data_IF_127194209600
#
_entry.id   IF_127194209600
#
_cell.length_a   1.000
_cell.length_b   1.000
_cell.length_c   1.000
_cell.angle_alpha   90.00
_cell.angle_beta   90.00
_cell.angle_gamma   90.00
#
_symmetry.space_group_name_H-M   'P 1'
#
loop_
_entity.id
_entity.type
_entity.pdbx_description
1 polymer ?
#
# COMPACT_ATOMS: atom_id res chain seq x y z
N UNK A 1 -4.11 -35.98 30.45
CA UNK A 1 -3.71 -34.82 30.20
C UNK A 1 -2.69 -35.08 29.07
N UNK A 2 -3.37 -34.43 28.18
CA UNK A 2 -2.66 -34.42 26.43
C UNK A 2 -2.10 -33.76 26.44
N UNK A 3 -0.50 -33.62 26.80
CA UNK A 3 0.61 -32.57 25.85
C UNK A 3 -0.06 -31.83 24.83
N UNK A 4 -0.81 -31.36 24.83
CA UNK A 4 -0.74 -30.33 22.91
C UNK A 4 0.74 -29.96 22.66
N UNK A 5 1.58 -30.33 22.15
CA UNK A 5 2.99 -30.06 21.35
C UNK A 5 2.64 -28.59 21.31
N UNK A 6 3.38 -27.74 22.00
CA UNK A 6 3.36 -26.18 21.52
C UNK A 6 3.50 -25.93 20.27
N UNK A 7 2.50 -25.38 19.27
CA UNK A 7 2.70 -25.72 17.67
C UNK A 7 3.94 -24.13 18.51
N UNK A 8 5.22 -24.68 17.43
CA UNK A 8 5.99 -23.63 16.97
C UNK A 8 5.43 -22.31 16.08
N UNK A 9 5.37 -21.59 16.37
CA UNK A 9 4.78 -20.10 15.86
C UNK A 9 5.75 -19.88 14.88
N UNK A 10 4.91 -19.86 13.74
CA UNK A 10 5.85 -19.14 12.48
C UNK A 10 6.50 -18.24 12.37
N UNK A 11 7.63 -18.20 11.82
CA UNK A 11 8.82 -16.89 12.10
C UNK A 11 9.23 -16.74 10.59
N UNK A 12 9.92 -15.28 10.23
CA UNK A 12 10.25 -15.20 9.36
C UNK A 12 11.68 -13.92 9.81
N UNK A 13 12.95 -15.14 9.04
CA UNK A 13 14.12 -14.30 8.89
C UNK A 13 14.27 -12.97 8.55
N UNK A 14 15.11 -12.48 8.72
CA UNK A 14 15.31 -11.32 8.62
C UNK A 14 17.06 -10.92 7.94
N UNK A 15 17.88 -11.58 9.33
CA UNK A 15 19.19 -11.48 9.09
C UNK A 15 20.16 -12.26 10.20
N UNK A 16 21.12 -11.67 11.15
CA UNK A 16 21.62 -11.95 12.19
C UNK A 16 22.34 -10.52 13.19
N UNK A 17 22.14 -10.42 14.00
CA UNK A 17 23.03 -9.88 14.64
C UNK A 17 22.74 -9.42 16.28
N UNK A 18 23.05 -8.44 16.99
CA UNK A 18 23.17 -8.41 18.44
C UNK A 18 22.03 -7.43 19.09
N UNK A 19 21.74 -8.13 20.05
CA UNK A 19 21.05 -7.18 21.09
C UNK A 19 21.07 -5.93 21.20
N UNK A 20 21.23 -4.42 21.56
CA UNK A 20 21.82 -3.63 21.63
C UNK A 20 22.16 -3.56 23.58
N UNK A 21 21.28 -3.52 24.45
CA UNK A 21 21.71 -3.57 25.39
C UNK A 21 22.73 -5.01 26.36
N UNK A 22 22.14 -6.15 24.87
CA UNK A 22 23.20 -7.39 25.35
C UNK A 22 24.13 -7.83 24.59
N UNK A 23 25.08 -7.67 24.35
CA UNK A 23 25.39 -7.01 22.57
C UNK A 23 26.63 -8.67 22.50
N UNK A 24 26.64 -9.10 23.62
CA UNK A 24 27.78 -10.31 24.00
C UNK A 24 27.54 -11.78 23.18
N UNK A 25 25.64 -12.11 22.50
CA UNK A 25 25.52 -12.71 21.73
C UNK A 25 25.48 -12.65 20.74
N UNK A 26 25.73 -13.34 19.14
CA UNK A 26 25.13 -13.04 17.79
C UNK A 26 24.49 -13.66 17.57
N UNK A 27 22.96 -13.89 17.32
CA UNK A 27 21.65 -14.43 16.92
C UNK A 27 21.05 -13.69 16.02
N UNK A 28 20.31 -15.43 15.67
CA UNK A 28 19.27 -14.87 14.10
C UNK A 28 18.33 -14.11 14.31
N UNK A 29 18.02 -12.89 13.58
CA UNK A 29 16.89 -11.65 13.45
C UNK A 29 16.11 -12.16 13.21
N UNK A 30 14.86 -12.18 13.68
CA UNK A 30 13.39 -11.96 12.93
C UNK A 30 12.24 -11.53 13.38
N UNK A 31 10.82 -12.07 12.80
CA UNK A 31 10.06 -11.78 13.02
C UNK A 31 9.04 -13.10 13.56
N UNK A 32 8.37 -13.26 14.50
CA UNK A 32 7.25 -14.04 15.23
C UNK A 32 6.15 -13.46 14.24
N UNK A 33 4.69 -14.63 13.95
CA UNK A 33 3.63 -13.87 13.08
C UNK A 33 3.24 -12.77 14.31
N UNK A 34 3.11 -12.92 14.90
CA UNK A 34 2.43 -12.35 16.88
C UNK A 34 3.09 -10.85 16.26
N UNK A 35 4.69 -10.83 16.13
CA UNK A 35 4.76 -9.18 15.87
C UNK A 35 4.41 -9.02 14.68
N UNK A 36 4.46 -9.65 13.66
CA UNK A 36 3.89 -8.84 12.23
C UNK A 36 2.43 -8.22 12.30
N UNK A 37 1.57 -9.00 13.48
CA UNK A 37 0.20 -8.47 13.32
C UNK A 37 0.55 -6.98 14.04
N UNK A 38 1.64 -6.42 14.49
CA UNK A 38 1.96 -4.83 14.97
C UNK A 38 2.60 -3.99 13.23
N UNK A 39 2.41 -4.57 12.36
CA UNK A 39 3.25 -4.52 11.17
C UNK A 39 4.65 -3.93 10.92
N UNK A 40 5.01 -3.66 9.94
CA UNK A 40 6.34 -3.66 9.67
C UNK A 40 6.67 -2.51 8.50
N UNK A 41 7.71 -2.07 9.13
CA UNK A 41 8.72 -0.45 8.15
C UNK A 41 9.93 -0.63 8.13
N UNK A 42 10.18 -0.12 6.86
CA UNK A 42 11.83 -0.33 6.36
C UNK A 42 11.92 1.21 5.97
N UNK A 43 13.08 1.83 6.95
CA UNK A 43 13.53 2.88 6.05
C UNK A 43 15.16 2.35 5.34
N UNK A 44 15.36 3.41 4.10
CA UNK A 44 16.90 3.22 3.71
C UNK A 44 17.04 4.02 2.67
N UNK A 45 18.31 4.45 2.10
CA UNK A 45 18.36 4.68 0.75
C UNK A 45 18.58 3.83 -0.14
N UNK A 46 18.48 3.94 -1.63
CA UNK A 46 18.89 3.60 -2.77
C UNK A 46 20.27 2.17 -2.84
N UNK A 47 19.87 1.09 -3.05
CA UNK A 47 21.22 0.44 -3.17
C UNK A 47 21.72 -0.39 -1.82
N UNK A 48 20.85 0.17 -0.74
CA UNK A 48 21.26 -0.53 0.87
C UNK A 48 20.74 -1.94 1.09
N UNK A 49 19.95 -2.18 0.35
CA UNK A 49 19.02 -3.81 0.32
C UNK A 49 17.53 -4.01 0.89
N UNK A 50 17.17 -2.52 1.05
CA UNK A 50 15.63 -2.99 1.06
C UNK A 50 14.98 -3.80 0.32
N UNK A 51 15.13 -3.79 -0.85
CA UNK A 51 14.31 -4.54 -1.58
C UNK A 51 14.95 -6.52 -1.85
N UNK A 52 16.29 -6.61 -1.77
CA UNK A 52 15.99 -7.82 -0.95
C UNK A 52 15.76 -8.01 0.27
N UNK A 53 15.40 -7.57 1.07
CA UNK A 53 14.82 -7.52 2.20
C UNK A 53 13.07 -8.39 1.80
N UNK A 54 13.12 -7.59 1.29
CA UNK A 54 11.45 -7.63 0.50
C UNK A 54 11.30 -8.73 0.10
N UNK A 55 12.05 -8.94 -0.99
CA UNK A 55 11.99 -10.15 -1.41
C UNK A 55 12.33 -11.55 -0.66
N UNK A 56 13.33 -10.99 0.53
CA UNK A 56 13.21 -12.15 1.44
C UNK A 56 11.92 -12.75 2.20
N UNK A 57 11.48 -11.75 2.59
CA UNK A 57 10.23 -11.95 3.44
C UNK A 57 9.08 -12.52 2.39
N UNK A 58 9.03 -11.84 1.45
CA UNK A 58 8.22 -12.31 0.73
C UNK A 58 7.82 -13.99 0.10
N UNK A 59 9.42 -14.46 -0.18
CA UNK A 59 10.02 -16.03 -0.59
C UNK A 59 9.25 -16.43 0.78
N UNK A 60 9.91 -16.50 1.92
CA UNK A 60 9.12 -16.93 3.08
C UNK A 60 7.69 -17.35 3.06
N UNK A 61 6.89 -15.68 3.43
CA UNK A 61 5.83 -16.10 3.54
C UNK A 61 4.94 -16.37 2.26
N UNK A 62 5.60 -16.67 0.60
CA UNK A 62 4.81 -17.85 -0.27
C UNK A 62 5.08 -19.55 0.08
N UNK A 63 6.39 -19.41 0.75
CA UNK A 63 6.95 -20.88 1.12
C UNK A 63 5.66 -21.43 2.19
N UNK A 64 5.41 -20.53 3.20
CA UNK A 64 4.51 -20.43 4.48
C UNK A 64 3.37 -20.66 4.07
N UNK A 65 2.67 -20.53 2.44
CA UNK A 65 1.36 -20.59 1.69
C UNK A 65 0.74 -19.47 2.37
N UNK A 66 1.34 -18.54 2.52
CA UNK A 66 0.50 -16.88 2.74
C UNK A 66 -0.37 -16.74 1.74
N UNK A 67 -0.85 -16.01 1.51
CA UNK A 67 -1.67 -14.98 0.41
C UNK A 67 -0.54 -13.38 0.30
N UNK A 68 0.21 -13.29 -0.64
CA UNK A 68 0.70 -12.12 -1.07
C UNK A 68 0.53 -11.19 -1.82
N UNK A 69 0.71 -9.57 -1.56
CA UNK A 69 0.32 -8.85 -2.33
C UNK A 69 1.85 -7.75 -2.74
N UNK A 70 2.39 -7.75 -3.60
CA UNK A 70 3.59 -6.27 -3.84
C UNK A 70 3.44 -5.45 -4.75
N UNK A 71 2.78 -4.38 -4.13
CA UNK A 71 2.93 -3.09 -4.91
C UNK A 71 4.22 -2.29 -5.26
N UNK A 72 4.61 -2.43 -6.64
CA UNK A 72 5.88 -1.86 -6.86
C UNK A 72 5.98 -0.99 -7.82
N UNK A 73 5.65 0.23 -7.38
CA UNK A 73 5.44 1.31 -8.37
C UNK A 73 6.42 1.33 -9.58
N UNK A 74 7.55 1.27 -9.61
CA UNK A 74 8.25 1.41 -10.80
C UNK A 74 8.45 0.10 -11.45
N UNK A 75 8.58 -1.24 -10.88
CA UNK A 75 8.18 -2.48 -11.36
C UNK A 75 9.47 -3.18 -11.95
N UNK A 76 10.28 -3.08 -10.89
CA UNK A 76 11.71 -4.30 -10.11
C UNK A 76 11.10 -5.75 -10.83
N UNK A 77 11.82 -6.17 -12.24
CA UNK A 77 11.81 -6.95 -12.91
C UNK A 77 12.81 -8.23 -11.70
N UNK A 78 13.76 -7.99 -10.86
CA UNK A 78 14.30 -9.13 -10.32
C UNK A 78 13.38 -9.50 -9.11
N UNK A 79 12.37 -8.62 -8.55
CA UNK A 79 11.46 -9.05 -7.69
C UNK A 79 10.52 -9.99 -8.11
N UNK A 80 9.85 -9.24 -9.41
CA UNK A 80 8.89 -10.08 -9.81
C UNK A 80 9.58 -11.37 -11.01
N UNK A 81 10.57 -11.77 -10.94
CA UNK A 81 11.17 -12.94 -11.44
C UNK A 81 11.04 -13.56 -9.86
N UNK A 82 11.83 -13.37 -9.17
CA UNK A 82 11.93 -13.86 -7.83
C UNK A 82 10.32 -14.77 -7.03
N UNK A 83 9.42 -13.40 -6.85
CA UNK A 83 7.84 -14.00 -6.85
C UNK A 83 7.32 -15.02 -7.88
N UNK A 84 7.96 -15.27 -9.24
CA UNK A 84 7.08 -16.05 -9.81
C UNK A 84 8.08 -17.35 -10.03
N UNK A 85 9.54 -17.58 -9.66
CA UNK A 85 10.07 -18.56 -9.66
C UNK A 85 9.52 -19.64 -8.36
N UNK A 86 9.17 -18.32 -6.56
CA UNK A 86 9.32 -18.96 -5.82
C UNK A 86 7.68 -19.46 -6.03
N UNK A 87 6.55 -18.99 -6.34
CA UNK A 87 5.12 -19.77 -6.32
C UNK A 87 5.47 -20.72 -7.41
N UNK A 88 6.33 -21.09 -8.25
CA UNK A 88 6.20 -22.25 -9.31
C UNK A 88 6.92 -23.43 -8.37
N UNK A 89 7.86 -22.76 -7.65
CA UNK A 89 8.66 -23.95 -6.75
C UNK A 89 7.67 -24.75 -5.42
N UNK A 90 6.98 -23.70 -5.27
CA UNK A 90 6.07 -24.54 -4.27
C UNK A 90 4.48 -24.65 -4.89
N UNK A 91 4.34 -24.98 -5.84
CA UNK A 91 3.31 -25.00 -6.75
C UNK A 91 1.98 -24.15 -6.91
N UNK A 92 2.53 -22.89 -6.74
CA UNK A 92 0.98 -21.65 -6.47
C UNK A 92 0.90 -20.90 -7.53
N UNK A 93 1.50 -21.47 -8.79
CA UNK A 93 1.53 -20.78 -10.23
C UNK A 93 0.05 -20.16 -10.51
N UNK A 94 -0.65 -21.41 -9.70
CA UNK A 94 -2.53 -21.05 -10.01
C UNK A 94 -3.13 -19.55 -9.16
N UNK A 95 -2.16 -19.16 -8.09
CA UNK A 95 -2.31 -17.87 -7.47
C UNK A 95 -1.54 -16.71 -7.85
N UNK A 96 -0.77 -16.57 -8.55
CA UNK A 96 -0.21 -15.69 -9.61
C UNK A 96 -1.13 -14.79 -10.20
N UNK A 97 -1.25 -13.39 -10.04
CA UNK A 97 -1.50 -12.55 -10.45
C UNK A 97 -0.46 -11.57 -10.84
N UNK A 98 -0.90 -10.81 -11.83
CA UNK A 98 0.17 -9.54 -12.56
C UNK A 98 -0.75 -9.22 -12.60
N UNK A 99 -0.72 -7.36 -12.40
CA UNK A 99 -1.12 -5.98 -12.31
C UNK A 99 -0.07 -5.02 -13.20
N UNK A 100 0.06 -4.89 -14.30
CA UNK A 100 0.69 -3.95 -14.96
C UNK A 100 0.64 -3.26 -16.32
N UNK A 101 -0.28 -1.89 -16.12
CA UNK A 101 -0.43 -1.21 -17.15
C UNK A 101 0.60 -0.61 -18.38
N UNK A 102 1.64 -1.26 -18.32
CA UNK A 102 2.99 -1.05 -19.10
C UNK A 102 2.41 -1.86 -20.06
N UNK A 103 2.35 -3.31 -19.66
CA UNK A 103 2.10 -4.45 -20.47
C UNK A 103 0.95 -5.11 -20.55
N UNK A 104 -0.36 -4.52 -21.03
CA UNK A 104 -1.95 -4.19 -20.26
C UNK A 104 -2.00 -6.19 -20.94
N UNK A 105 -1.59 -6.68 -22.04
CA UNK A 105 -1.94 -7.87 -22.90
C UNK A 105 -1.32 -9.18 -21.74
N UNK A 106 -0.65 -9.00 -20.63
CA UNK A 106 -0.64 -9.91 -19.70
C UNK A 106 -0.73 -9.39 -18.16
N UNK A 107 -1.44 -8.71 -18.17
CA UNK A 107 -2.74 -8.08 -16.53
C UNK A 107 -3.56 -8.97 -16.49
N UNK A 108 -3.79 -9.10 -15.35
CA UNK A 108 -5.06 -9.18 -15.24
C UNK A 108 -5.83 -7.79 -14.80
N UNK A 109 -7.28 -8.17 -14.78
CA UNK A 109 -8.27 -6.54 -14.49
C UNK A 109 -8.40 -6.77 -13.23
N UNK A 110 -8.76 -5.38 -12.89
CA UNK A 110 -9.28 -5.47 -11.23
C UNK A 110 -10.19 -4.39 -11.21
N UNK A 111 -11.76 -4.31 -11.19
CA UNK A 111 -12.82 -3.76 -11.28
C UNK A 111 -13.28 -3.58 -9.68
N UNK A 112 -12.58 -1.74 -9.37
CA UNK A 112 -12.64 -1.61 -7.92
C UNK A 112 -14.00 -1.45 -7.30
N UNK A 113 -15.12 -1.74 -8.21
CA UNK A 113 -16.91 -1.59 -7.47
C UNK A 113 -17.44 -2.39 -8.26
N UNK A 114 -16.88 -3.77 -8.17
CA UNK A 114 -17.81 -5.34 -8.76
C UNK A 114 -18.36 -5.73 -7.06
N UNK A 115 -17.28 -5.59 -5.67
CA UNK A 115 -17.40 -6.32 -4.89
C UNK A 115 -17.76 -5.46 -3.55
N UNK A 116 -19.00 -4.92 -3.01
CA UNK A 116 -18.96 -4.05 -1.64
C UNK A 116 -20.55 -4.64 -0.47
N UNK A 117 -20.36 -3.82 0.12
CA UNK A 117 -21.38 -4.44 1.28
C UNK A 117 -21.73 -3.26 1.59
N UNK A 118 -21.11 -1.70 1.18
CA UNK A 118 -21.85 -0.63 1.62
C UNK A 118 -21.49 0.23 0.86
N UNK A 119 -22.63 1.04 0.26
CA UNK A 119 -21.79 2.26 -1.25
C UNK A 119 -20.99 3.30 -0.73
N UNK A 120 -20.42 3.44 0.45
CA UNK A 120 -19.72 4.25 0.93
C UNK A 120 -17.83 3.48 0.41
N UNK A 121 -18.05 1.95 0.51
CA UNK A 121 -17.13 1.76 -0.11
C UNK A 121 -16.21 2.09 -1.50
N UNK A 122 -17.80 1.84 -1.97
CA UNK A 122 -17.34 2.42 -3.70
C UNK A 122 -16.90 3.70 -3.71
N UNK A 123 -17.45 4.34 -2.88
CA UNK A 123 -17.10 6.24 -3.03
C UNK A 123 -15.53 6.36 -2.35
N UNK A 124 -15.28 5.31 -0.95
CA UNK A 124 -13.60 5.41 -0.98
C UNK A 124 -12.64 5.11 -2.03
N UNK A 125 -13.37 3.92 -3.09
CA UNK A 125 -12.12 3.93 -3.87
C UNK A 125 -12.09 4.49 -4.79
N UNK A 126 -13.44 5.46 -5.48
CA UNK A 126 -13.34 6.38 -6.38
C UNK A 126 -12.21 7.71 -5.75
N UNK A 127 -12.53 7.83 -4.22
CA UNK A 127 -11.87 9.19 -4.06
C UNK A 127 -10.66 8.91 -3.63
N UNK A 128 -9.84 7.82 -3.07
CA UNK A 128 -8.61 7.04 -3.03
C UNK A 128 -7.43 7.70 -4.03
N UNK A 129 -8.21 7.74 -4.96
CA UNK A 129 -6.90 8.33 -6.41
C UNK A 129 -7.05 10.04 -6.47
N UNK A 130 -7.85 10.65 -5.50
CA UNK A 130 -7.97 12.04 -5.71
C UNK A 130 -6.82 12.65 -4.78
N UNK A 131 -6.13 13.63 -5.34
CA UNK A 131 -4.93 13.99 -4.81
C UNK A 131 -5.50 15.35 -3.73
N UNK A 132 -4.70 14.70 -2.27
CA UNK A 132 -4.97 15.50 -1.37
C UNK A 132 -4.24 17.04 -1.96
N UNK A 133 -4.68 17.87 -2.32
CA UNK A 133 -4.63 19.08 -2.11
C UNK A 133 -4.38 19.89 -0.68
N UNK A 134 -3.86 20.97 -0.99
CA UNK A 134 -3.88 21.93 0.62
C UNK A 134 -4.93 22.21 1.28
N UNK A 135 -6.25 22.27 0.36
CA UNK A 135 -7.53 22.40 1.03
C UNK A 135 -8.39 20.99 0.92
N UNK A 136 -8.60 21.32 2.16
CA UNK A 136 -9.91 19.76 2.43
C UNK A 136 -11.12 19.36 1.78
N UNK A 137 -11.23 21.28 1.49
CA UNK A 137 -12.72 21.41 0.82
C UNK A 137 -12.87 21.04 -0.72
N UNK A 138 -11.90 20.40 -1.19
CA UNK A 138 -11.87 20.08 -2.40
C UNK A 138 -12.10 18.23 -3.01
N UNK A 139 -11.39 17.86 -1.38
CA UNK A 139 -11.77 16.24 -1.11
C UNK A 139 -13.08 16.05 -0.82
N UNK A 140 -13.48 16.99 0.17
CA UNK A 140 -15.14 16.87 0.46
C UNK A 140 -16.17 16.95 -0.85
N UNK A 141 -15.90 17.95 -1.47
CA UNK A 141 -16.69 17.88 -2.90
C UNK A 141 -16.83 16.81 -3.84
N UNK A 142 -15.75 16.18 -3.68
CA UNK A 142 -15.18 14.94 -4.62
C UNK A 142 -15.79 13.69 -3.98
N UNK A 143 -16.12 13.43 -2.68
CA UNK A 143 -16.85 12.89 -1.96
C UNK A 143 -18.39 12.66 -1.69
N UNK A 144 -18.53 13.81 -2.11
CA UNK A 144 -20.15 14.26 -2.42
C UNK A 144 -20.54 14.22 -3.96
N UNK A 145 -19.74 14.23 -4.47
CA UNK A 145 -20.38 14.02 -6.06
C UNK A 145 -20.49 12.67 -6.29
N UNK A 146 -19.18 11.80 -6.01
CA UNK A 146 -19.12 10.06 -5.93
C UNK A 146 -19.90 9.84 -5.30
N UNK A 147 -20.61 10.36 -3.98
CA UNK A 147 -21.64 9.55 -2.90
C UNK A 147 -22.90 9.68 -4.05
N UNK A 148 -23.52 10.38 -4.43
CA UNK A 148 -24.63 11.02 -5.00
C UNK A 148 -24.71 9.87 -6.65
N UNK A 149 -23.69 9.82 -6.91
CA UNK A 149 -23.30 9.53 -8.18
C UNK A 149 -23.71 7.76 -8.32
N UNK A 150 -22.78 7.22 -7.44
CA UNK A 150 -23.26 5.70 -6.97
C UNK A 150 -24.62 5.70 -6.36
N UNK A 151 -25.04 6.13 -5.70
CA UNK A 151 -25.84 6.12 -5.12
C UNK A 151 -27.36 6.14 -6.11
N UNK A 152 -27.12 6.89 -7.04
CA UNK A 152 -27.87 7.29 -8.06
C UNK A 152 -27.82 5.63 -9.57
N UNK A 153 -26.67 5.86 -9.67
CA UNK A 153 -26.28 4.39 -10.32
C UNK A 153 -27.01 2.79 -9.51
N UNK A 154 -26.62 3.11 -8.51
CA UNK A 154 -27.06 1.77 -7.27
C UNK A 154 -29.35 2.16 -7.69
N UNK A 155 -29.49 2.92 -7.23
CA UNK A 155 -31.08 2.72 -7.41
C UNK A 155 -31.90 2.78 -9.02
N UNK A 156 -31.03 3.42 -9.78
CA UNK A 156 -31.11 3.30 -11.11
C UNK A 156 -31.59 1.58 -11.75
N UNK A 157 -30.07 1.10 -11.36
CA UNK A 157 -30.41 -0.24 -11.69
C UNK A 157 -30.93 -1.09 -10.65
N UNK A 158 -31.50 -1.26 -9.34
CA UNK A 158 -32.55 -1.67 -8.68
C UNK A 158 -33.94 -1.47 -8.97
N UNK A 159 -34.22 -0.17 -9.59
CA UNK A 159 -35.50 -0.04 -9.91
C UNK A 159 -35.82 -1.04 -11.69
N UNK A 160 -34.72 -1.25 -12.05
CA UNK A 160 -34.87 -1.90 -13.04
C UNK A 160 -35.09 -3.59 -12.67
N UNK A 161 -34.91 -3.76 -11.61
CA UNK A 161 -34.42 -5.48 -11.00
C UNK A 161 -33.29 -5.93 -11.28
N UNK A 162 -32.27 -5.21 -11.65
CA UNK A 162 -31.28 -5.59 -12.21
C UNK A 162 -30.41 -5.37 -10.89
N UNK A 163 -28.91 -6.53 -10.77
CA UNK A 163 -27.84 -6.19 -10.18
C UNK A 163 -27.22 -4.90 -10.37
N UNK A 164 -26.45 -4.01 -9.67
CA UNK A 164 -26.02 -2.66 -9.76
C UNK A 164 -24.59 -3.36 -10.30
N UNK A 165 -24.22 -3.07 -11.71
CA UNK A 165 -23.02 -3.00 -12.46
C UNK A 165 -22.53 -1.99 -12.96
N UNK A 166 -21.61 -1.33 -12.70
CA UNK A 166 -20.97 -0.13 -13.31
C UNK A 166 -19.58 -0.07 -13.05
N UNK A 167 -18.41 0.86 -13.58
CA UNK A 167 -17.33 0.74 -13.33
C UNK A 167 -16.97 2.62 -13.67
N UNK A 168 -15.34 2.43 -13.21
CA UNK A 168 -15.34 3.79 -13.00
C UNK A 168 -15.59 4.77 -14.24
N UNK A 169 -15.40 4.33 -15.51
CA UNK A 169 -15.65 4.59 -16.47
C UNK A 169 -17.15 5.35 -16.45
N UNK A 170 -18.03 4.43 -16.33
CA UNK A 170 -19.24 4.99 -15.95
C UNK A 170 -20.03 5.99 -14.98
N UNK A 171 -18.89 6.02 -14.25
CA UNK A 171 -19.08 7.13 -13.04
C UNK A 171 -18.15 8.37 -13.40
N UNK A 172 -16.87 8.49 -14.21
CA UNK A 172 -16.79 9.58 -15.15
C UNK A 172 -17.90 10.53 -15.66
N UNK A 173 -18.80 9.35 -16.66
CA UNK A 173 -19.33 9.96 -17.31
C UNK A 173 -20.96 10.68 -16.83
N UNK A 174 -20.79 10.70 -15.36
CA UNK A 174 -22.18 11.19 -14.81
C UNK A 174 -21.55 12.09 -13.78
N UNK A 175 -20.29 12.48 -13.92
CA UNK A 175 -19.44 13.59 -13.08
C UNK A 175 -20.04 15.22 -13.43
N UNK A 176 -20.13 15.26 -14.36
CA UNK A 176 -20.60 16.79 -15.26
C UNK A 176 -21.54 17.27 -14.56
N UNK A 177 -21.83 18.71 -14.49
CA UNK A 177 -23.04 19.15 -14.34
C UNK A 177 -24.04 19.00 -15.26
N UNK A 178 -24.10 18.81 -16.06
CA UNK A 178 -25.15 18.25 -16.83
C UNK A 178 -25.86 16.91 -17.20
N UNK A 179 -24.37 15.49 -16.49
CA UNK A 179 -25.01 14.66 -16.68
C UNK A 179 -25.39 14.59 -15.16
N UNK A 180 -25.21 15.12 -14.45
CA UNK A 180 -25.86 14.83 -13.30
C UNK A 180 -27.30 15.99 -13.28
N UNK A 181 -27.92 16.39 -13.96
CA UNK A 181 -29.06 17.21 -14.06
C UNK A 181 -29.84 16.14 -14.88
N UNK A 182 -29.10 15.14 -16.18
CA UNK A 182 -29.82 13.96 -16.99
C UNK A 182 -30.22 12.72 -15.57
N UNK A 183 -28.81 12.88 -14.77
CA UNK A 183 -29.04 11.93 -13.62
C UNK A 183 -30.27 12.17 -13.09
N UNK A 184 -30.38 13.82 -12.19
CA UNK A 184 -31.54 13.63 -11.33
C UNK A 184 -32.85 13.25 -12.49
N UNK A 185 -33.30 13.89 -13.80
CA UNK A 185 -34.07 13.38 -14.10
C UNK A 185 -34.93 12.22 -14.30
N UNK A 186 -33.46 11.19 -14.47
CA UNK A 186 -34.18 9.57 -14.10
C UNK A 186 -34.58 9.30 -13.01
N UNK A 187 -34.03 10.15 -11.63
CA UNK A 187 -34.28 9.51 -10.43
C UNK A 187 -35.50 10.25 -9.93
N UNK A 188 -35.99 10.96 -10.41
CA UNK A 188 -37.19 11.85 -10.41
C UNK A 188 -38.47 11.14 -10.80
N UNK A 189 -38.03 10.05 -12.16
CA UNK A 189 -39.34 9.18 -12.04
C UNK A 189 -38.98 8.25 -11.01
N UNK A 190 -38.57 7.70 -10.20
CA UNK A 190 -38.57 6.75 -9.57
C UNK A 190 -39.23 7.08 -8.11
N UNK A 191 -40.74 6.37 -7.67
CA UNK A 191 -41.55 7.12 -6.24
C UNK A 191 -41.22 6.01 -5.19
N UNK A 192 -40.16 6.25 -4.38
CA UNK A 192 -39.35 6.06 -3.21
C UNK A 192 -38.95 6.88 -2.47
N UNK A 193 -38.60 6.48 -0.95
CA UNK A 193 -38.45 7.26 -0.61
C UNK A 193 -36.80 7.91 -0.26
N UNK A 194 -36.09 6.52 -0.83
CA UNK A 194 -34.58 7.10 -1.02
C UNK A 194 -34.44 8.05 -2.79
N UNK A 195 -35.24 7.77 -3.78
CA UNK A 195 -35.35 8.23 -4.69
C UNK A 195 -35.44 9.89 -4.41
N UNK A 196 -36.70 10.23 -4.17
CA UNK A 196 -37.09 11.66 -2.98
C UNK A 196 -35.67 12.02 -2.50
N UNK A 197 -35.11 11.96 -1.71
CA UNK A 197 -33.74 12.53 -1.03
C UNK A 197 -32.78 12.45 -1.74
N UNK A 198 -32.56 11.53 -2.62
CA UNK A 198 -31.31 12.02 -3.57
C UNK A 198 -31.50 12.81 -4.64
N UNK A 199 -32.90 13.19 -5.15
CA UNK A 199 -33.20 14.48 -6.03
C UNK A 199 -33.09 15.49 -5.61
N UNK A 200 -33.39 15.35 -4.05
CA UNK A 200 -32.80 16.89 -2.96
C UNK A 200 -31.41 16.71 -3.05
N UNK A 201 -31.04 15.70 -2.71
CA UNK A 201 -29.41 16.15 -2.86
C UNK A 201 -28.66 16.49 -3.96
N UNK A 202 -28.80 16.02 -5.38
CA UNK A 202 -28.76 16.28 -6.44
C UNK A 202 -28.88 17.87 -6.78
N UNK A 203 -30.07 18.27 -6.22
CA UNK A 203 -30.43 19.55 -6.66
C UNK A 203 -29.74 20.67 -5.93
N UNK A 204 -29.51 20.22 -4.68
CA UNK A 204 -28.44 20.94 -3.82
C UNK A 204 -26.93 21.72 -4.62
N UNK A 205 -26.42 20.52 -5.28
CA UNK A 205 -25.28 20.14 -5.81
C UNK A 205 -25.77 21.08 -6.87
N UNK A 206 -26.38 20.95 -7.89
CA UNK A 206 -26.78 21.38 -9.08
C UNK A 206 -27.26 23.26 -9.04
N UNK A 207 -27.22 23.46 -8.04
CA UNK A 207 -27.66 24.69 -7.40
C UNK A 207 -26.53 25.79 -7.13
N UNK A 208 -25.51 24.86 -7.52
CA UNK A 208 -24.35 25.38 -7.26
C UNK A 208 -24.16 26.00 -8.87
N UNK A 209 -23.45 27.13 -9.56
CA UNK A 209 -23.24 27.85 -10.65
C UNK A 209 -22.09 26.97 -11.68
N UNK A 210 -22.46 26.69 -13.07
CA UNK A 210 -21.58 25.15 -13.41
C UNK A 210 -20.31 25.55 -13.42
N UNK A 211 -20.12 26.67 -13.80
CA UNK A 211 -18.42 27.55 -13.98
C UNK A 211 -17.97 27.33 -12.59
N UNK A 212 -18.26 27.19 -11.56
CA UNK A 212 -18.04 27.23 -9.86
C UNK A 212 -17.73 25.61 -9.67
N UNK A 213 -18.76 24.80 -10.15
CA UNK A 213 -18.94 23.64 -9.79
C UNK A 213 -17.75 22.61 -10.54
N UNK A 214 -17.26 23.12 -11.87
CA UNK A 214 -16.73 22.57 -13.01
C UNK A 214 -14.84 22.44 -12.31
N UNK A 215 -14.75 24.12 -11.42
CA UNK A 215 -13.20 23.99 -11.24
C UNK A 215 -13.65 22.93 -9.80
N UNK A 216 -14.71 23.29 -8.51
CA UNK A 216 -14.34 22.08 -7.75
C UNK A 216 -14.32 20.66 -7.97
N UNK A 217 -15.40 20.54 -8.80
CA UNK A 217 -15.20 18.67 -9.50
C UNK A 217 -14.08 18.61 -10.20
N UNK A 218 -12.83 19.44 -10.36
CA UNK A 218 -11.98 18.91 -11.02
C UNK A 218 -10.98 17.75 -11.07
N UNK A 219 -11.00 18.28 -9.57
CA UNK A 219 -9.73 17.08 -8.85
C UNK A 219 -10.54 15.62 -9.15
N UNK A 220 -11.58 15.44 -9.29
CA UNK A 220 -12.08 14.18 -9.41
C UNK A 220 -12.21 14.12 -10.71
N UNK A 221 -12.79 14.64 -11.51
CA UNK A 221 -12.35 14.78 -12.67
C UNK A 221 -11.14 13.94 -13.36
N UNK A 222 -10.21 14.68 -12.83
CA UNK A 222 -8.68 14.14 -12.93
C UNK A 222 -8.16 12.97 -12.81
N UNK A 223 -8.41 12.54 -11.73
CA UNK A 223 -8.09 11.02 -10.66
C UNK A 223 -8.84 10.00 -11.53
N UNK A 224 -10.46 10.43 -11.75
CA UNK A 224 -11.23 9.80 -12.87
C UNK A 224 -10.82 9.48 -14.04
N UNK A 225 -10.25 10.31 -14.88
CA UNK A 225 -9.05 10.53 -16.02
C UNK A 225 -8.03 9.37 -16.12
N UNK A 226 -7.37 9.67 -15.10
CA UNK A 226 -6.37 8.94 -14.95
C UNK A 226 -6.42 7.51 -14.85
N UNK A 227 -7.75 7.06 -14.20
CA UNK A 227 -7.70 5.59 -13.96
C UNK A 227 -8.75 4.82 -15.27
N UNK A 228 -9.37 5.80 -16.19
CA UNK A 228 -10.18 5.61 -16.86
C UNK A 228 -9.35 5.45 -18.65
N UNK A 229 -8.35 6.10 -18.54
CA UNK A 229 -7.53 6.39 -19.73
C UNK A 229 -6.41 5.65 -19.97
N UNK A 230 -6.10 5.28 -21.41
CA UNK A 230 -5.04 4.39 -21.97
C UNK A 230 -4.90 2.72 -21.35
N UNK A 231 -3.94 2.50 -20.90
CA UNK A 231 -3.46 0.81 -20.50
C UNK A 231 -4.22 0.94 -18.57
N UNK A 232 -4.27 1.70 -18.04
CA UNK A 232 -4.73 1.98 -16.76
C UNK A 232 -6.37 1.67 -16.90
N UNK A 233 -6.90 2.63 -17.88
CA UNK A 233 -8.00 2.31 -18.45
C UNK A 233 -8.90 0.57 -18.78
N UNK A 234 -7.91 0.38 -19.53
CA UNK A 234 -7.87 -1.20 -19.94
C UNK A 234 -8.06 -2.12 -18.02
N UNK A 235 -7.56 -1.85 -17.74
CA UNK A 235 -6.66 -2.71 -16.41
C UNK A 235 -8.01 -2.44 -15.33
N UNK A 236 -8.07 -1.52 -15.08
CA UNK A 236 -9.16 -0.90 -13.67
C UNK A 236 -10.62 -0.39 -13.90
N UNK A 237 -10.40 0.91 -15.47
CA UNK A 237 -10.96 1.89 -15.66
C UNK A 237 -12.67 1.22 -16.18
N UNK A 238 -12.48 0.18 -17.27
CA UNK A 238 -13.55 -0.68 -17.72
C UNK A 238 -13.10 -1.86 -17.18
N UNK A 239 -12.41 -2.20 -16.46
CA UNK A 239 -12.74 -3.94 -15.88
C UNK A 239 -14.22 -3.70 -15.66
N UNK A 240 -14.98 -5.36 -15.46
CA UNK A 240 -15.77 -5.70 -14.88
C UNK A 240 -15.62 -6.93 -13.74
N UNK A 241 -14.80 -7.36 -13.62
CA UNK A 241 -14.35 -8.21 -12.24
C UNK A 241 -13.49 -8.37 -11.61
N UNK A 242 -13.58 -8.63 -10.68
CA UNK A 242 -12.05 -8.79 -9.82
C UNK A 242 -11.92 -9.79 -8.91
N UNK A 243 -11.39 -10.58 -9.75
CA UNK A 243 -10.79 -12.07 -9.46
C UNK A 243 -9.92 -12.05 -8.01
N UNK A 244 -9.11 -10.98 -7.59
CA UNK A 244 -8.37 -10.61 -6.65
C UNK A 244 -8.92 -10.88 -5.34
N UNK A 245 -10.33 -9.79 -5.69
CA UNK A 245 -11.06 -9.96 -4.10
C UNK A 245 -11.85 -10.94 -3.90
N UNK A 246 -12.61 -11.90 -5.38
CA UNK A 246 -13.17 -13.08 -5.24
C UNK A 246 -12.40 -14.33 -5.12
N UNK A 247 -11.27 -14.29 -4.92
CA UNK A 247 -10.09 -15.02 -4.18
C UNK A 247 -10.04 -15.30 -2.94
N UNK A 248 -9.91 -13.65 -2.50
CA UNK A 248 -9.79 -13.52 -0.89
C UNK A 248 -10.95 -13.56 0.07
N UNK A 249 -12.29 -13.68 -0.88
CA UNK A 249 -13.31 -13.96 -0.05
C UNK A 249 -13.69 -15.45 -0.34
N UNK A 250 -13.47 -16.20 -0.97
CA UNK A 250 -12.96 -17.35 -0.85
C UNK A 250 -12.33 -18.05 -0.35
N UNK A 251 -11.71 -17.68 0.45
CA UNK A 251 -10.25 -18.06 1.37
C UNK A 251 -9.35 -18.63 0.38
N UNK A 252 -9.27 -18.43 -0.81
CA UNK A 252 -8.54 -18.95 -2.03
C UNK A 252 -7.02 -18.30 -1.75
N UNK A 253 -5.77 -19.00 -1.71
CA UNK A 253 -4.41 -18.19 -2.01
C UNK A 253 -4.41 -17.22 -2.78
N UNK A 254 -3.66 -16.27 -2.73
CA UNK A 254 -3.26 -15.02 -3.36
C UNK A 254 -1.63 -14.58 -4.16
N UNK A 255 -1.12 -14.78 -4.81
CA UNK A 255 0.47 -13.97 -5.07
C UNK A 255 -0.18 -13.25 -6.13
N UNK A 256 -0.40 -11.31 -5.59
CA UNK A 256 0.03 -10.61 -6.60
C UNK A 256 1.28 -9.41 -6.94
N UNK A 257 1.21 -9.71 -7.73
CA UNK A 257 2.34 -8.90 -8.00
C UNK A 257 2.20 -7.13 -8.57
N UNK A 258 1.96 -5.84 -8.43
CA UNK A 258 1.44 -4.54 -9.01
C UNK A 258 2.33 -4.38 -9.40
N UNK A 259 3.11 -3.82 -10.46
CA UNK A 259 4.23 -3.22 -11.24
C UNK A 259 3.27 -2.27 -12.37
N UNK A 260 3.03 -1.09 -11.40
CA UNK A 260 2.68 0.23 -12.01
C UNK A 260 3.17 0.88 -13.43
N UNK A 261 4.63 1.01 -13.27
CA UNK A 261 5.45 1.53 -14.26
C UNK A 261 5.87 3.28 -13.53
N UNK A 262 5.52 3.80 -13.02
CA UNK A 262 5.89 5.01 -12.46
C UNK A 262 6.86 6.02 -13.06
N UNK A 263 7.99 5.49 -13.96
CA UNK A 263 8.55 5.84 -14.67
C UNK A 263 8.35 6.55 -16.39
N UNK A 264 7.14 5.37 -16.48
CA UNK A 264 6.55 6.27 -17.83
C UNK A 264 5.32 7.08 -17.20
N UNK A 265 4.40 7.03 -16.40
CA UNK A 265 3.08 7.43 -16.17
C UNK A 265 2.85 7.63 -14.85
N UNK A 266 4.08 8.14 -13.98
CA UNK A 266 3.89 8.51 -12.56
C UNK A 266 2.40 9.24 -11.73
N UNK A 267 1.98 10.06 -12.54
CA UNK A 267 0.08 10.05 -11.71
C UNK A 267 -0.69 9.09 -12.09
N UNK A 268 -0.76 8.49 -12.78
CA UNK A 268 -1.64 7.07 -13.29
C UNK A 268 -1.57 6.24 -12.14
N UNK A 269 -0.46 5.97 -12.20
CA UNK A 269 0.10 4.47 -12.01
C UNK A 269 -0.16 4.89 -10.06
N UNK A 270 0.38 6.17 -9.42
CA UNK A 270 0.35 6.40 -8.64
C UNK A 270 -1.13 6.20 -7.66
N UNK A 271 -1.96 7.05 -8.61
CA UNK A 271 -3.89 6.51 -8.62
C UNK A 271 -4.52 5.24 -8.75
N UNK A 272 -3.89 4.12 -9.52
CA UNK A 272 -4.12 3.04 -9.26
C UNK A 272 -3.41 2.44 -8.49
N UNK A 273 -2.38 2.18 -7.66
CA UNK A 273 -2.11 1.89 -6.54
C UNK A 273 -2.27 2.31 -5.70
N UNK A 274 -3.02 3.47 -5.22
CA UNK A 274 -4.24 3.99 -4.66
C UNK A 274 -5.27 3.43 -4.29
N UNK A 275 -6.03 3.44 -5.78
CA UNK A 275 -6.89 2.34 -5.65
C UNK A 275 -6.98 1.13 -5.01
N UNK A 276 -6.32 0.40 -5.58
CA UNK A 276 -5.99 -0.90 -5.38
C UNK A 276 -5.94 -1.16 -3.36
N UNK A 277 -4.97 -0.46 -2.89
CA UNK A 277 -4.73 -0.18 -1.96
C UNK A 277 -6.47 -0.15 -0.76
N UNK A 278 -6.90 0.89 -1.44
CA UNK A 278 -8.50 1.22 -0.85
C UNK A 278 -9.26 -0.21 -1.12
N UNK A 279 -8.94 -1.25 -2.25
CA UNK A 279 -9.81 -2.33 -2.26
C UNK A 279 -9.33 -3.35 -1.08
N UNK A 280 -7.97 -3.60 -0.87
CA UNK A 280 -7.50 -4.29 -0.07
C UNK A 280 -7.97 -3.98 1.12
N UNK A 281 -7.98 -2.53 1.73
CA UNK A 281 -8.84 -1.99 3.00
C UNK A 281 -10.10 -2.11 3.45
N UNK A 282 -11.28 -2.12 2.24
CA UNK A 282 -12.63 -2.29 2.48
C UNK A 282 -12.47 -3.92 2.59
N UNK A 283 -11.89 -4.76 1.70
CA UNK A 283 -11.73 -5.76 2.59
C UNK A 283 -11.47 -6.29 3.37
N UNK A 284 -10.31 -6.25 4.27
CA UNK A 284 -9.83 -6.09 5.26
C UNK A 284 -10.87 -5.68 6.58
N UNK A 285 -11.60 -4.44 6.08
CA UNK A 285 -12.55 -3.71 7.17
C UNK A 285 -13.67 -4.43 7.43
N UNK A 286 -14.45 -5.70 5.81
CA UNK A 286 -15.19 -6.42 6.70
C UNK A 286 -14.84 -7.10 7.08
N UNK A 287 -13.75 -8.09 6.70
CA UNK A 287 -13.27 -8.97 7.26
C UNK A 287 -13.70 -9.11 9.28
N UNK A 288 -12.53 -8.08 9.48
CA UNK A 288 -12.50 -7.50 10.84
C UNK A 288 -13.83 -7.06 11.73
N UNK A 289 -14.84 -6.34 10.88
CA UNK A 289 -16.32 -6.08 11.60
C UNK A 289 -16.75 -7.08 11.23
N UNK A 290 -16.41 -8.34 10.83
CA UNK A 290 -17.39 -9.96 10.55
C UNK A 290 -16.85 -10.69 11.87
N UNK A 291 -15.26 -10.17 12.68
CA UNK A 291 -14.62 -10.63 13.78
C UNK A 291 -14.06 -12.12 13.18
N UNK A 292 -13.98 -12.18 11.47
CA UNK A 292 -12.82 -12.72 11.05
C UNK A 292 -11.70 -12.74 10.82
N UNK A 293 -10.59 -13.78 10.60
CA UNK A 293 -9.42 -14.00 9.85
C UNK A 293 -9.60 -14.09 8.55
N UNK A 294 -8.62 -13.22 7.88
CA UNK A 294 -8.23 -13.73 6.40
C UNK A 294 -7.30 -14.55 6.57
N UNK A 295 -7.91 -15.73 5.57
CA UNK A 295 -7.47 -17.04 5.69
C UNK A 295 -7.21 -17.29 3.73
N UNK A 296 -5.59 -17.86 4.11
CA UNK A 296 -4.79 -17.97 4.85
C UNK A 296 -4.45 -16.54 4.84
N UNK A 297 -3.51 -15.72 5.83
CA UNK A 297 -2.89 -14.73 6.10
C UNK A 297 -2.33 -13.65 5.05
N UNK A 298 -2.69 -12.57 4.91
CA UNK A 298 -2.48 -11.58 3.84
C UNK A 298 -1.17 -10.95 4.27
N UNK A 299 0.07 -10.70 3.08
CA UNK A 299 0.95 -10.13 3.69
C UNK A 299 1.60 -8.90 2.52
N UNK A 300 1.17 -7.79 3.00
CA UNK A 300 1.36 -6.65 2.20
C UNK A 300 2.15 -5.94 1.66
N UNK A 301 3.06 -6.03 0.93
CA UNK A 301 4.17 -5.29 0.72
C UNK A 301 4.02 -4.10 -0.32
N UNK A 302 4.62 -2.86 0.19
CA UNK A 302 4.01 -1.93 -0.16
C UNK A 302 5.82 -1.12 -0.46
N UNK A 303 6.07 -1.34 -1.71
CA UNK A 303 7.12 -0.26 -2.02
C UNK A 303 7.44 0.95 -2.67
N UNK A 304 8.04 1.64 -2.36
CA UNK A 304 8.33 3.22 -2.31
C UNK A 304 6.45 3.84 -1.70
N UNK A 305 6.20 3.60 -0.66
CA UNK A 305 5.07 3.40 0.28
C UNK A 305 4.67 4.58 0.17
N UNK A 306 4.99 5.74 0.39
CA UNK A 306 5.10 7.20 0.10
C UNK A 306 3.63 7.69 -1.18
N UNK A 307 3.88 6.67 -2.02
CA UNK A 307 3.77 6.40 -3.10
C UNK A 307 1.86 6.66 -3.38
N UNK A 308 1.93 5.27 -2.83
CA UNK A 308 0.18 4.76 -2.94
C UNK A 308 -0.50 5.19 -1.52
N UNK A 309 -0.13 5.80 -0.57
CA UNK A 309 -0.63 6.31 0.70
C UNK A 309 -1.90 7.39 0.38
N UNK A 310 -3.02 7.35 1.06
CA UNK A 310 -4.01 7.99 1.04
C UNK A 310 -4.80 8.39 2.13
N UNK A 311 -5.66 9.28 2.20
CA UNK A 311 -6.35 9.99 2.86
C UNK A 311 -7.53 8.72 3.69
N UNK A 312 -6.69 7.93 5.14
CA UNK A 312 -7.92 7.44 5.77
C UNK A 312 -7.21 5.74 5.25
N UNK A 313 -6.29 5.94 4.72
CA UNK A 313 -5.59 4.23 4.74
C UNK A 313 -4.44 4.04 6.18
N UNK A 314 -4.65 5.13 7.20
CA UNK A 314 -4.01 4.89 8.43
C UNK A 314 -5.05 4.18 9.48
N UNK A 315 -6.30 3.64 9.06
CA UNK A 315 -7.36 2.91 9.83
C UNK A 315 -6.81 1.06 9.32
N UNK A 316 -5.86 1.26 7.77
CA UNK A 316 -5.70 -0.01 7.40
C UNK A 316 -4.77 -0.37 8.46
N UNK A 317 -3.52 0.38 9.20
CA UNK A 317 -2.63 0.37 9.75
C UNK A 317 -3.03 0.00 11.20
N UNK A 318 -3.93 0.58 11.54
CA UNK A 318 -4.68 0.07 12.99
C UNK A 318 -5.58 -0.87 12.97
N UNK A 319 -5.76 -1.68 12.43
CA UNK A 319 -6.96 -2.77 12.56
C UNK A 319 -6.41 -3.91 11.94
N UNK A 320 -5.85 -3.72 10.38
CA UNK A 320 -5.59 -4.85 9.71
C UNK A 320 -4.66 -5.85 10.18
N UNK A 321 -3.58 -6.02 11.74
CA UNK A 321 -3.67 -7.10 12.27
C UNK A 321 -4.33 -8.33 13.07
N UNK A 322 -5.39 -7.33 13.09
CA UNK A 322 -6.70 -8.14 14.02
C UNK A 322 -7.20 -9.15 13.10
N UNK A 323 -6.87 -8.52 11.55
CA UNK A 323 -7.94 -9.64 10.40
C UNK A 323 -6.96 -10.36 9.95
N UNK A 324 -5.25 -10.30 10.11
CA UNK A 324 -4.71 -11.34 10.04
C UNK A 324 -4.24 -10.98 8.51
N UNK A 325 -3.90 -9.11 8.82
CA UNK A 325 -2.89 -8.72 7.54
C UNK A 325 -1.67 -8.35 8.13
N UNK A 326 -0.86 -8.68 7.59
CA UNK A 326 0.91 -8.41 7.84
C UNK A 326 1.05 -6.92 6.79
N UNK A 327 1.41 -5.88 6.99
CA UNK A 327 1.46 -4.84 6.37
C UNK A 327 3.42 -4.40 6.50
N UNK A 328 3.98 -4.40 5.27
CA UNK A 328 5.50 -3.95 4.92
C UNK A 328 5.24 -2.42 4.83
N UNK A 329 5.58 -1.49 4.83
CA UNK A 329 6.04 -0.36 4.23
C UNK A 329 7.50 -0.17 3.89
N UNK A 330 8.14 0.34 2.72
CA UNK A 330 9.25 0.30 2.41
C UNK A 330 9.54 1.95 1.77
N UNK A 331 10.24 2.68 2.19
CA UNK A 331 10.57 4.09 1.97
C UNK A 331 12.02 4.80 2.45
N UNK A 332 12.19 5.83 1.36
CA UNK A 332 13.77 6.21 1.28
C UNK A 332 14.01 7.15 2.58
N UNK A 333 12.20 7.85 3.14
CA UNK A 333 12.88 8.85 4.20
C UNK A 333 11.49 9.03 4.64
N UNK A 334 11.48 9.85 6.00
CA UNK A 334 10.23 10.23 6.57
C UNK A 334 9.93 11.64 6.05
N UNK A 335 10.98 12.21 5.06
CA UNK A 335 10.35 13.65 4.57
C UNK A 335 9.43 13.19 3.23
N UNK A 336 9.47 11.90 2.31
CA UNK A 336 9.05 11.89 1.58
C UNK A 336 7.38 11.28 1.91
N UNK A 337 7.18 10.98 3.21
CA UNK A 337 5.51 10.68 3.70
C UNK A 337 5.27 11.69 4.20
N UNK A 338 6.19 12.76 4.88
CA UNK A 338 5.49 14.10 5.60
C UNK A 338 5.09 14.60 4.16
N UNK A 339 5.67 14.75 2.95
CA UNK A 339 5.64 15.19 2.00
C UNK A 339 3.88 15.03 1.22
N UNK A 340 3.88 13.76 1.02
CA UNK A 340 2.63 12.92 0.59
C UNK A 340 1.22 13.18 1.53
N UNK A 341 1.28 12.65 2.58
CA UNK A 341 0.37 12.56 3.50
C UNK A 341 0.30 13.61 3.99
N UNK A 342 1.16 14.38 4.94
CA UNK A 342 0.96 15.23 5.71
C UNK A 342 1.75 14.81 7.06
N UNK A 343 2.54 15.30 8.83
CA UNK A 343 3.23 15.12 9.10
C UNK A 343 2.17 13.93 10.03
N UNK A 344 1.06 14.67 10.36
CA UNK A 344 0.25 13.72 11.70
C UNK A 344 -0.30 12.70 10.87
N UNK A 345 -0.39 11.87 9.78
CA UNK A 345 -0.84 11.04 9.05
C UNK A 345 0.03 10.41 9.28
N UNK A 346 1.28 10.83 8.86
CA UNK A 346 2.65 10.16 8.40
C UNK A 346 2.78 9.34 10.03
N UNK A 347 3.22 10.24 10.90
CA UNK A 347 3.39 9.33 12.42
C UNK A 347 2.33 8.65 12.51
N UNK A 348 0.63 9.19 12.21
CA UNK A 348 0.09 8.04 13.01
C UNK A 348 0.24 6.46 12.50
N UNK A 349 0.63 6.76 11.08
CA UNK A 349 0.86 5.49 10.26
C UNK A 349 2.04 4.69 11.03
N UNK A 350 3.16 5.43 11.09
CA UNK A 350 4.61 5.15 11.65
C UNK A 350 4.32 4.64 13.21
N UNK A 351 3.58 4.74 13.66
CA UNK A 351 2.84 4.67 15.69
C UNK A 351 2.37 3.19 15.57
N UNK A 352 1.79 3.07 14.18
CA UNK A 352 0.75 1.97 13.98
C UNK A 352 1.96 0.59 13.56
N UNK A 353 3.49 0.93 13.27
CA UNK A 353 4.12 -0.17 12.91
C UNK A 353 4.97 0.02 14.20
N UNK A 354 4.89 -1.19 15.10
CA UNK A 354 5.90 -1.77 15.76
C UNK A 354 7.07 -2.45 15.57
N UNK A 355 7.21 -2.70 14.31
CA UNK A 355 8.55 -3.17 14.04
C UNK A 355 9.06 -2.09 12.97
N UNK A 356 10.23 -1.82 13.40
CA UNK A 356 10.92 -0.83 12.42
C UNK A 356 12.37 -1.35 11.92
N UNK A 357 12.81 -1.41 10.75
CA UNK A 357 14.05 -1.39 10.39
C UNK A 357 14.65 -0.41 9.46
N UNK A 358 16.01 0.15 10.13
CA UNK A 358 16.41 1.17 9.63
C UNK A 358 17.97 0.73 8.90
N UNK A 359 17.92 1.21 7.84
CA UNK A 359 19.14 1.02 7.20
C UNK A 359 19.90 2.63 7.02
N UNK A 360 20.91 2.17 6.11
CA UNK A 360 21.64 4.04 5.97
C UNK A 360 20.34 4.57 5.23
N UNK A 361 20.10 5.70 5.71
CA UNK A 361 19.08 6.91 5.75
C UNK A 361 19.98 8.04 4.43
N UNK A 362 19.25 8.91 3.97
CA UNK A 362 20.04 9.93 2.54
C UNK A 362 19.86 11.11 3.69
N UNK A 363 19.44 11.54 4.83
CA UNK A 363 18.97 12.49 4.95
C UNK A 363 19.47 13.01 6.47
N UNK A 364 19.28 14.19 7.17
CA UNK A 364 19.65 14.02 8.57
C UNK A 364 18.20 14.23 9.39
N UNK A 365 17.05 14.64 8.81
CA UNK A 365 15.94 15.04 9.33
C UNK A 365 15.57 12.91 9.29
N UNK A 366 16.07 12.56 8.50
CA UNK A 366 15.43 10.90 9.08
C UNK A 366 16.41 10.36 9.78
N UNK A 367 17.34 10.31 9.90
CA UNK A 367 18.53 10.01 10.66
C UNK A 367 18.74 10.44 12.06
N UNK A 368 17.83 11.51 12.28
CA UNK A 368 17.42 12.27 13.91
C UNK A 368 16.11 11.31 14.11
N UNK A 369 15.24 11.26 13.65
CA UNK A 369 14.12 10.76 13.71
C UNK A 369 14.51 9.02 13.94
N UNK A 370 15.54 8.67 13.24
CA UNK A 370 15.92 7.25 14.01
C UNK A 370 16.63 7.46 15.31
N UNK A 371 17.10 8.07 15.27
CA UNK A 371 18.27 8.15 16.90
C UNK A 371 17.42 8.89 17.99
N UNK A 372 16.12 9.39 17.70
CA UNK A 372 15.15 9.93 18.25
C UNK A 372 14.42 8.56 18.90
N UNK A 373 13.90 7.87 18.10
CA UNK A 373 13.34 6.09 17.80
C UNK A 373 14.14 4.89 18.36
N UNK A 374 15.38 5.28 18.29
CA UNK A 374 16.19 4.03 19.21
C UNK A 374 16.42 5.00 20.56
N UNK A 375 16.09 6.18 21.16
CA UNK A 375 16.15 6.20 22.26
C UNK A 375 17.51 6.25 23.12
N UNK A 376 17.42 6.80 24.06
CA UNK A 376 18.60 7.24 24.98
C UNK A 376 19.19 5.74 25.67
N UNK A 377 20.97 5.81 26.41
CA UNK A 377 21.02 5.05 27.30
C UNK A 377 21.84 5.84 28.03
N UNK A 378 22.22 5.24 29.49
CA UNK A 378 22.99 5.65 30.45
C UNK A 378 24.21 5.09 29.95
N UNK A 379 25.14 6.44 30.13
CA UNK A 379 26.53 6.29 30.37
C UNK A 379 27.40 6.91 31.12
N UNK A 380 28.75 6.24 31.94
CA UNK A 380 29.04 6.89 32.68
C UNK A 380 30.18 7.35 32.59
N UNK A 381 30.63 8.57 32.61
CA UNK A 381 31.56 9.31 31.85
C UNK A 381 32.50 9.62 33.11
N UNK A 382 34.12 9.18 32.65
CA UNK A 382 35.15 9.17 34.09
C UNK A 382 35.30 10.53 34.18
N UNK A 383 35.65 11.25 35.30
CA UNK A 383 35.66 13.14 35.54
C UNK A 383 37.16 12.96 36.23
N UNK A 384 38.04 13.37 35.52
CA UNK A 384 39.74 12.97 36.36
C UNK A 384 39.60 14.62 36.39
N UNK A 385 39.79 15.24 37.86
CA UNK A 385 40.16 16.70 38.23
C UNK A 385 41.44 16.90 38.29
N UNK A 386 42.23 17.88 37.99
CA UNK A 386 43.33 18.58 37.89
C UNK A 386 44.19 18.36 39.26
N UNK A 387 43.51 18.07 40.50
CA UNK A 387 44.04 17.30 42.00
C UNK A 387 43.97 16.17 42.09
N UNK A 388 44.11 15.56 40.82
CA UNK A 388 43.96 13.75 40.97
C UNK A 388 43.08 12.89 41.50
N UNK A 389 41.84 13.52 41.79
CA UNK A 389 40.22 12.83 41.52
C UNK A 389 39.73 12.47 40.89
N UNK A 390 39.44 10.96 40.87
CA UNK A 390 38.87 10.52 39.63
C UNK A 390 36.96 10.22 40.63
N UNK A 391 36.16 10.88 39.68
CA UNK A 391 34.25 10.44 40.01
C UNK A 391 33.82 9.63 38.60
N UNK A 392 32.70 9.43 38.85
CA UNK A 392 32.00 8.79 37.99
C UNK A 392 30.68 10.07 38.14
N UNK A 393 30.51 10.11 36.50
CA UNK A 393 28.84 10.56 36.81
C UNK A 393 28.31 9.98 35.57
N UNK A 394 26.93 9.99 36.01
CA UNK A 394 26.53 8.68 34.97
C UNK A 394 25.81 10.20 34.43
N UNK A 395 25.40 10.14 32.73
CA UNK A 395 24.88 10.72 32.02
C UNK A 395 23.94 10.44 30.94
N UNK A 396 22.73 10.93 30.47
CA UNK A 396 22.12 9.91 29.57
C UNK A 396 22.53 10.56 27.67
N UNK A 397 23.13 9.74 27.06
CA UNK A 397 23.31 9.71 25.53
C UNK A 397 22.96 9.18 24.70
N UNK A 398 22.42 9.58 23.30
CA UNK A 398 22.10 8.76 22.34
C UNK A 398 22.27 7.60 22.09
N UNK A 399 21.38 6.60 22.18
CA UNK A 399 21.70 5.09 22.21
C UNK A 399 22.45 4.76 20.76
N UNK A 400 21.95 5.05 19.64
CA UNK A 400 22.92 5.42 18.29
C UNK A 400 22.72 7.17 17.63
N UNK A 401 23.79 7.36 17.35
CA UNK A 401 23.88 8.74 16.72
C UNK A 401 23.51 8.95 15.29
N UNK A 402 22.97 10.36 15.14
CA UNK A 402 22.43 10.24 13.88
C UNK A 402 24.02 10.43 12.52
N UNK A 403 24.71 10.63 12.99
CA UNK A 403 25.70 10.04 11.82
C UNK A 403 26.15 8.89 11.92
N UNK A 404 26.24 8.11 12.79
CA UNK A 404 26.10 6.86 12.24
C UNK A 404 25.23 5.85 11.62
N UNK A 405 23.73 6.27 11.41
CA UNK A 405 22.42 6.15 10.59
C UNK A 405 23.23 6.79 9.26
N UNK A 406 23.57 7.54 9.26
CA UNK A 406 24.25 8.21 7.78
C UNK A 406 25.65 7.41 7.25
N UNK A 407 26.31 6.65 7.87
CA UNK A 407 27.52 6.18 7.69
C UNK A 407 26.95 4.65 7.43
N UNK A 408 26.27 4.50 7.70
CA UNK A 408 25.85 2.75 7.64
C UNK A 408 26.27 1.98 6.73
N UNK A 409 27.28 0.70 6.25
CA UNK A 409 27.25 0.17 4.71
C UNK A 409 25.85 -0.67 5.11
N UNK A 410 26.01 -1.10 2.94
CA UNK A 410 24.94 -1.88 2.51
C UNK A 410 25.02 -2.63 3.39
N UNK A 411 23.33 -3.33 4.24
CA UNK A 411 22.74 -4.30 4.25
C UNK A 411 22.81 -4.47 5.78
N UNK A 412 23.90 -3.17 6.60
CA UNK A 412 23.65 -3.04 7.89
C UNK A 412 22.12 -2.29 8.57
N UNK A 413 21.79 -2.56 9.63
CA UNK A 413 20.46 -2.45 10.04
C UNK A 413 20.94 -1.90 11.88
N UNK A 414 19.54 -1.18 11.74
CA UNK A 414 19.17 -1.27 13.40
C UNK A 414 17.92 -1.75 13.07
N UNK A 415 16.91 -2.61 14.24
CA UNK A 415 15.53 -3.17 13.94
C UNK A 415 15.22 -2.50 15.62
N UNK A 416 13.86 -2.43 15.57
CA UNK A 416 13.12 -2.30 16.66
C UNK A 416 11.89 -3.15 16.76
N UNK A 417 11.46 -4.08 17.65
CA UNK A 417 10.16 -4.83 17.70
C UNK A 417 9.81 -4.69 18.92
N UNK A 418 8.92 -5.97 19.18
CA UNK A 418 8.43 -5.96 21.07
C UNK A 418 9.34 -6.32 21.59
N UNK A 419 10.47 -7.22 21.33
CA UNK A 419 11.44 -8.22 21.99
C UNK A 419 12.49 -7.39 21.80
N UNK A 420 13.20 -5.58 21.62
CA UNK A 420 14.11 -5.28 22.12
C UNK A 420 14.52 -4.82 20.51
N UNK A 421 15.67 -3.65 21.26
CA UNK A 421 16.37 -2.89 20.02
C UNK A 421 17.62 -3.88 19.53
N UNK A 422 17.78 -3.87 18.27
CA UNK A 422 18.99 -5.36 17.26
C UNK A 422 19.93 -3.93 16.46
N UNK A 423 21.42 -4.67 16.67
CA UNK A 423 21.89 -3.58 15.60
C UNK A 423 22.52 -5.24 14.63
N UNK A 424 22.43 -5.48 13.16
CA UNK A 424 22.47 -6.40 12.23
C UNK A 424 22.70 -6.40 11.08
N UNK A 425 23.08 -7.72 10.09
CA UNK A 425 23.34 -7.35 8.83
C UNK A 425 22.08 -8.29 8.52
N UNK A 426 21.24 -7.92 6.97
CA UNK A 426 20.33 -9.41 6.70
C UNK A 426 21.19 -10.48 6.27
N UNK A 427 19.91 -10.84 5.74
CA UNK A 427 20.70 -12.51 5.35
C UNK A 427 20.71 -12.18 3.64
N UNK A 428 21.76 -13.02 3.67
CA UNK A 428 22.12 -13.29 1.78
C UNK A 428 20.60 -14.05 1.53
N UNK A 429 19.95 -12.87 0.31
CA UNK A 429 18.56 -13.59 -0.59
C UNK A 429 19.52 -13.55 -1.92
N UNK A 430 19.20 -15.11 -2.13
CA UNK A 430 19.73 -15.46 -3.77
C UNK A 430 18.53 -15.16 -4.84
N UNK A 431 18.97 -14.33 -5.92
CA UNK A 431 18.70 -13.78 -6.84
C UNK A 431 17.99 -14.73 -7.44
N UNK A 432 16.67 -14.81 -8.24
CA UNK A 432 15.71 -15.73 -8.91
C UNK A 432 16.89 -16.51 -10.04
N UNK A 433 16.28 -17.56 -10.46
CA UNK A 433 17.42 -18.47 -11.39
C UNK A 433 16.67 -18.57 -12.65
N UNK A 434 15.57 -18.22 -12.63
CA UNK A 434 14.70 -17.76 -13.97
C UNK A 434 14.69 -16.05 -13.81
N UNK A 435 14.46 -15.70 -15.11
CA UNK A 435 13.81 -14.37 -15.80
C UNK A 435 12.69 -14.58 -16.49
N UNK A 436 11.93 -13.51 -15.62
CA UNK A 436 10.78 -12.83 -16.67
C UNK A 436 11.17 -11.74 -17.82
N UNK A 437 11.08 -12.50 -18.78
CA UNK A 437 11.21 -11.54 -20.02
C UNK A 437 9.85 -11.10 -20.65
N UNK A 438 9.68 -9.39 -20.43
CA UNK A 438 8.53 -8.52 -21.26
C UNK A 438 9.17 -8.36 -22.73
N UNK A 439 7.96 -8.31 -23.44
CA UNK A 439 8.38 -7.38 -24.92
C UNK A 439 9.40 -5.78 -24.69
N UNK A 440 10.49 -5.41 -25.92
CA UNK A 440 10.76 -4.73 -26.05
C UNK A 440 9.91 -3.37 -26.06
N UNK A 441 10.08 -2.14 -25.14
CA UNK A 441 8.83 -0.81 -25.43
C UNK A 441 9.30 -0.58 -25.98
N UNK A 442 9.00 0.11 -27.41
CA UNK A 442 9.38 0.95 -28.25
C UNK A 442 8.21 1.94 -28.63
N UNK A 443 8.53 3.23 -29.09
CA UNK A 443 7.73 3.78 -29.13
C UNK A 443 6.85 3.37 -30.81
N UNK A 444 5.60 3.96 -30.89
CA UNK A 444 4.35 3.74 -31.69
C UNK A 444 4.80 4.12 -33.10
N UNK A 445 5.47 4.81 -33.32
CA UNK A 445 5.87 5.32 -34.67
C UNK A 445 7.62 4.43 -35.23
N UNK A 446 7.52 3.83 -34.01
CA UNK A 446 8.83 2.26 -34.79
C UNK A 446 8.40 1.03 -35.17
N UNK A 447 6.91 1.11 -34.88
CA UNK A 447 6.71 -0.24 -35.38
C UNK A 447 5.28 -0.22 -37.17
N UNK A 448 6.30 1.07 -37.74
CA UNK A 448 5.72 0.72 -39.02
C UNK A 448 6.85 0.39 -39.81
N UNK A 449 7.71 0.38 -39.53
CA UNK A 449 9.04 -0.43 -40.72
C UNK A 449 9.59 -1.99 -40.78
N UNK A 450 8.78 -2.61 -40.09
CA UNK A 450 8.92 -4.07 -39.73
C UNK A 450 8.76 -4.67 -40.77
N UNK A 451 7.68 -4.51 -41.49
CA UNK A 451 7.03 -5.57 -42.91
C UNK A 451 7.29 -5.21 -44.02
N UNK A 452 8.35 -5.32 -44.77
CA UNK A 452 8.66 -4.90 -45.69
C UNK A 452 10.07 -4.96 -46.20
N UNK A 453 10.53 -6.46 -46.30
CA UNK A 453 11.22 -7.38 -47.47
C UNK A 453 12.00 -8.09 -46.32
N UNK A 454 11.26 -9.55 -47.00
CA UNK A 454 12.14 -10.52 -47.77
C UNK A 454 11.04 -10.93 -48.86
#
# INVERSE_FOLDING_TARGET
>A
MIWRKKQVEPWTHIGTGIHLDHPDKIMPLGLPDSHRKGHFWCFGTTRVGKTRTMEGIIEQDIRKGYSVVAIDPKGDIDLFSKIVQVALDTGREKDLMLITPIFPQYSATLDPLSTYYMIEELVAHVTAGVALGKEPYFFSVAYEISLVVVQALVLLAEATGRKPSFNLNEIKNHISHQDLEKLKEKIDYIDTPQAQQLALDLQKILSTPADYYSKVASSLRVALTELTSGNVGQIIGHADENRFIDRLEQNKGVIMVVQLGSLLTKRAAYTAGKVIASMIQAFVGRRYSSDKQVTPPLSLHIDEAQSVLYQGIEELFAKAGGAGVYIHGYCQSVSQLYAEIGIDRANTILDNCNTKLFMRVPDSKTASYVSDHLGEKRVFSPIISLGGGLSIRETEDVRVKHTEVLSMAPRQFFLTTYSGIYRGITADVSGASLRVIFPEIRPQWATGEAEGTV
#
